data_IF_429778082867
#
_entry.id   IF_429778082867
#
_cell.length_a   1.000
_cell.length_b   1.000
_cell.length_c   1.000
_cell.angle_alpha   90.00
_cell.angle_beta   90.00
_cell.angle_gamma   90.00
#
_symmetry.space_group_name_H-M   'P 1'
#
loop_
_entity.id
_entity.type
_entity.pdbx_description
1 polymer ?
#
# COMPACT_ATOMS: atom_id res chain seq x y z
N UNK A 1 -39.70 -5.02 -16.06
CA UNK A 1 -38.85 -6.01 -15.90
C UNK A 1 -37.81 -6.04 -15.02
N UNK A 2 -37.80 -6.49 -14.46
CA UNK A 2 -37.09 -6.46 -12.77
C UNK A 2 -35.20 -6.57 -13.39
N UNK A 3 -34.73 -5.62 -13.19
CA UNK A 3 -33.10 -5.63 -13.36
C UNK A 3 -32.73 -5.81 -11.84
N UNK A 4 -32.35 -7.13 -11.71
CA UNK A 4 -31.68 -7.27 -10.38
C UNK A 4 -30.30 -6.62 -10.09
N UNK A 5 -29.88 -6.09 -9.07
CA UNK A 5 -28.62 -5.33 -8.80
C UNK A 5 -28.31 -6.38 -8.28
N UNK A 6 -27.15 -7.25 -9.20
CA UNK A 6 -26.09 -8.25 -8.80
C UNK A 6 -24.98 -7.34 -8.14
N UNK A 7 -25.46 -7.02 -6.56
CA UNK A 7 -24.14 -6.53 -5.86
C UNK A 7 -23.81 -7.66 -5.54
N UNK A 8 -22.35 -8.04 -6.34
CA UNK A 8 -21.29 -9.22 -6.13
C UNK A 8 -20.40 -9.11 -5.16
N UNK A 9 -21.01 -9.86 -3.80
CA UNK A 9 -20.20 -9.75 -2.35
C UNK A 9 -18.77 -9.60 -2.75
N UNK A 10 -18.68 -7.74 -2.24
CA UNK A 10 -16.49 -7.72 -2.43
C UNK A 10 -16.37 -8.78 -1.50
N UNK A 11 -15.20 -9.06 -2.55
CA UNK A 11 -14.50 -10.54 -1.83
C UNK A 11 -13.76 -9.63 -0.55
N UNK A 12 -13.71 -9.86 0.98
CA UNK A 12 -12.94 -9.47 1.75
C UNK A 12 -11.38 -9.54 1.77
N UNK A 13 -10.67 -8.91 1.15
CA UNK A 13 -9.42 -8.98 0.40
C UNK A 13 -8.62 -8.48 1.81
N UNK A 14 -9.16 -7.68 2.61
CA UNK A 14 -8.11 -7.28 4.02
C UNK A 14 -8.35 -8.45 4.85
N UNK A 15 -6.74 -8.29 5.13
CA UNK A 15 -6.39 -8.99 6.47
C UNK A 15 -7.42 -8.87 7.81
N UNK A 16 -7.56 -9.72 8.71
CA UNK A 16 -8.60 -9.14 9.62
C UNK A 16 -7.53 -10.16 11.09
N UNK A 17 -6.54 -10.07 11.20
CA UNK A 17 -5.53 -10.76 12.38
C UNK A 17 -6.10 -9.80 13.74
N UNK A 18 -5.95 -10.59 14.76
CA UNK A 18 -5.57 -9.81 15.66
C UNK A 18 -4.30 -9.62 16.52
N UNK A 19 -4.13 -8.59 17.46
CA UNK A 19 -2.95 -8.23 17.94
C UNK A 19 -2.20 -9.38 18.45
N UNK A 20 -2.52 -10.52 18.98
CA UNK A 20 -1.88 -11.63 19.37
C UNK A 20 -1.71 -12.90 18.19
N UNK A 21 -2.34 -13.12 17.46
CA UNK A 21 -2.27 -13.75 16.09
C UNK A 21 -0.42 -12.80 15.39
N UNK A 22 -0.68 -11.50 15.31
CA UNK A 22 0.28 -10.63 14.68
C UNK A 22 1.25 -10.94 15.11
N UNK A 23 1.69 -10.72 16.69
CA UNK A 23 2.96 -11.02 17.75
C UNK A 23 3.38 -12.76 17.61
N UNK A 24 2.28 -13.73 17.47
CA UNK A 24 2.88 -14.93 17.30
C UNK A 24 3.54 -15.38 15.92
N UNK A 25 2.61 -14.34 15.00
CA UNK A 25 3.44 -14.14 13.41
C UNK A 25 4.72 -13.77 13.25
N UNK A 26 5.35 -12.71 14.31
CA UNK A 26 6.46 -12.03 14.39
C UNK A 26 7.38 -13.19 14.66
N UNK A 27 7.05 -13.51 15.97
CA UNK A 27 8.05 -14.78 17.01
C UNK A 27 8.01 -16.20 15.68
N UNK A 28 7.03 -16.69 14.82
CA UNK A 28 7.30 -17.54 14.21
C UNK A 28 8.08 -17.62 13.02
N UNK A 29 7.97 -16.20 11.83
CA UNK A 29 8.80 -15.68 10.88
C UNK A 29 9.50 -15.51 10.96
N UNK A 30 9.95 -14.35 12.50
CA UNK A 30 11.34 -13.81 12.03
C UNK A 30 12.03 -13.72 13.01
N UNK A 31 11.59 -14.44 14.36
CA UNK A 31 12.05 -15.25 15.55
C UNK A 31 12.46 -14.08 16.47
N UNK A 32 11.60 -12.97 16.27
CA UNK A 32 11.50 -11.65 17.43
C UNK A 32 10.27 -12.17 18.17
N UNK A 33 11.03 -11.88 19.60
CA UNK A 33 9.85 -11.75 20.71
C UNK A 33 9.50 -10.37 20.84
N UNK A 34 8.23 -10.25 20.73
CA UNK A 34 7.27 -9.11 21.15
C UNK A 34 7.08 -8.74 22.37
N UNK A 35 7.26 -7.33 22.79
CA UNK A 35 7.00 -6.74 24.02
C UNK A 35 5.85 -5.83 23.86
N UNK A 36 5.46 -5.68 22.81
CA UNK A 36 4.28 -4.68 22.62
C UNK A 36 3.83 -4.81 21.12
N UNK A 37 2.71 -4.31 20.69
CA UNK A 37 2.12 -4.59 19.46
C UNK A 37 1.08 -3.94 19.72
N UNK A 38 0.18 -3.00 18.55
CA UNK A 38 -0.83 -2.05 18.34
C UNK A 38 -0.93 -1.76 16.99
N UNK A 39 -2.41 -2.33 16.79
CA UNK A 39 -3.21 -2.35 15.15
C UNK A 39 -2.45 -0.28 14.76
N UNK A 40 -2.25 -0.05 13.53
CA UNK A 40 -2.40 0.78 13.06
C UNK A 40 -3.05 1.46 12.23
N UNK A 41 -3.54 2.13 11.93
CA UNK A 41 -4.62 2.48 10.77
C UNK A 41 -4.45 1.91 9.26
N UNK A 42 -5.07 1.19 8.90
CA UNK A 42 -4.55 0.47 7.76
C UNK A 42 -5.57 0.74 6.68
N UNK A 43 -5.83 0.72 4.99
CA UNK A 43 -7.13 0.33 4.12
C UNK A 43 -6.80 -0.88 3.82
N UNK A 44 -6.44 -1.17 2.65
CA UNK A 44 -6.69 -2.78 1.81
C UNK A 44 -5.73 -3.62 2.10
N UNK A 45 -4.46 -3.33 3.34
CA UNK A 45 -3.74 -3.97 4.31
C UNK A 45 -3.86 -3.88 5.83
N UNK A 46 -2.86 -4.66 6.45
CA UNK A 46 -3.08 -4.39 8.08
C UNK A 46 -2.02 -4.75 8.47
N UNK A 47 -1.59 -2.95 9.23
CA UNK A 47 -0.39 -3.11 9.21
C UNK A 47 -0.24 -2.54 11.11
N UNK A 48 0.72 -3.32 11.95
CA UNK A 48 0.63 -3.27 13.04
C UNK A 48 1.76 -2.62 13.52
N UNK A 49 2.14 -1.91 14.64
CA UNK A 49 3.57 -0.94 15.51
C UNK A 49 3.90 -1.96 16.71
N UNK A 50 5.18 -2.60 16.31
CA UNK A 50 6.02 -3.33 17.22
C UNK A 50 6.81 -3.35 18.23
N UNK A 51 6.95 -3.96 18.88
CA UNK A 51 7.98 -3.41 19.76
C UNK A 51 8.66 -4.99 20.26
N UNK A 52 10.04 -4.81 20.09
CA UNK A 52 10.58 -6.03 20.52
C UNK A 52 11.01 -6.41 22.00
N UNK A 53 11.95 -7.38 22.30
CA UNK A 53 11.68 -7.66 23.97
C UNK A 53 13.29 -7.07 23.95
N UNK A 54 14.40 -7.10 22.73
CA UNK A 54 16.00 -7.13 22.63
C UNK A 54 16.44 -5.91 23.66
N UNK A 55 17.53 -6.15 23.88
CA UNK A 55 18.55 -5.03 24.11
C UNK A 55 18.73 -3.92 22.88
N UNK A 56 17.85 -2.71 23.11
CA UNK A 56 17.98 -1.60 22.08
C UNK A 56 16.49 -1.20 21.38
N UNK A 57 15.72 -2.49 22.18
CA UNK A 57 13.50 -1.59 21.86
C UNK A 57 13.36 -1.42 20.88
N UNK A 58 13.80 -2.34 19.61
CA UNK A 58 13.89 -2.14 18.33
C UNK A 58 12.43 -2.19 18.03
N UNK A 59 12.01 -0.78 16.60
CA UNK A 59 10.54 -0.89 16.57
C UNK A 59 10.63 -1.23 15.66
N UNK A 60 9.25 -1.90 15.29
CA UNK A 60 8.92 -1.91 13.60
C UNK A 60 7.57 -1.76 13.15
N UNK A 61 7.32 -2.24 12.21
CA UNK A 61 6.38 -2.61 11.20
C UNK A 61 5.52 -3.92 10.41
N UNK A 62 4.65 -4.50 11.29
CA UNK A 62 4.30 -5.47 10.12
C UNK A 62 3.34 -5.17 9.60
N UNK A 63 3.93 -5.66 8.22
CA UNK A 63 2.91 -5.07 6.88
C UNK A 63 2.18 -6.50 6.66
N UNK A 64 0.80 -7.05 6.69
CA UNK A 64 0.75 -8.32 6.02
C UNK A 64 -0.72 -7.16 5.02
N UNK A 65 -0.19 -7.26 3.46
CA UNK A 65 -0.67 -6.97 2.62
C UNK A 65 -2.02 -7.78 2.21
N UNK A 66 -3.00 -7.66 1.56
CA UNK A 66 -4.14 -7.93 1.32
C UNK A 66 -3.97 -9.24 0.65
N UNK A 67 -5.08 -10.06 0.42
CA UNK A 67 -5.08 -11.18 -0.25
C UNK A 67 -4.89 -11.25 -1.98
N UNK A 68 -5.46 -10.10 -2.43
CA UNK A 68 -5.75 -10.42 -4.04
C UNK A 68 -4.30 -10.12 -4.24
N UNK A 69 -3.57 -8.45 -3.58
CA UNK A 69 -2.02 -8.13 -3.99
C UNK A 69 -0.80 -9.42 -3.72
N UNK A 70 -0.94 -10.35 -2.72
CA UNK A 70 -0.21 -11.09 -1.97
C UNK A 70 -0.62 -12.49 -3.57
N UNK A 71 -1.13 -12.76 -4.60
CA UNK A 71 -0.72 -13.22 -5.40
C UNK A 71 -0.15 -12.66 -6.06
N UNK A 72 0.57 -11.42 -6.07
CA UNK A 72 1.60 -11.15 -7.12
C UNK A 72 3.06 -10.61 -6.50
N UNK A 73 3.79 -11.87 -5.95
CA UNK A 73 4.67 -11.96 -5.08
C UNK A 73 6.19 -10.80 -6.00
N UNK A 74 5.89 -10.62 -6.85
CA UNK A 74 6.90 -9.38 -7.84
C UNK A 74 6.52 -8.04 -7.71
N UNK A 75 5.49 -7.91 -7.23
CA UNK A 75 4.56 -6.25 -7.08
C UNK A 75 5.01 -5.73 -5.43
N UNK A 76 5.17 -6.90 -4.88
CA UNK A 76 5.46 -7.13 -3.42
C UNK A 76 7.19 -6.75 -3.08
N UNK A 77 7.87 -7.61 -3.82
CA UNK A 77 9.65 -7.43 -4.14
C UNK A 77 9.89 -6.21 -4.52
N UNK A 78 9.57 -5.46 -6.07
CA UNK A 78 9.54 -4.38 -6.72
C UNK A 78 9.60 -3.12 -5.47
N UNK A 79 8.94 -3.31 -4.66
CA UNK A 79 7.92 -2.41 -3.46
C UNK A 79 9.19 -2.65 -2.29
N UNK A 80 9.55 -3.46 -2.78
CA UNK A 80 10.71 -3.44 -1.19
C UNK A 80 12.15 -3.31 -1.56
N UNK A 81 12.40 -3.65 -2.83
CA UNK A 81 13.62 -3.23 -3.70
C UNK A 81 13.82 -1.93 -3.67
N UNK A 82 12.76 -1.20 -3.71
CA UNK A 82 12.84 0.30 -4.07
C UNK A 82 12.98 0.92 -2.94
N UNK A 83 12.50 0.62 -1.87
CA UNK A 83 12.45 1.11 -0.69
C UNK A 83 13.76 1.24 0.13
N UNK A 84 14.87 -0.59 -0.01
CA UNK A 84 16.23 -0.65 0.23
C UNK A 84 17.06 0.08 -0.74
N UNK A 85 16.43 0.39 -1.88
CA UNK A 85 17.48 1.32 -2.83
C UNK A 85 17.34 3.00 -2.23
N UNK A 86 16.56 3.41 -1.80
CA UNK A 86 16.10 4.89 -1.13
C UNK A 86 16.92 4.80 -0.12
N UNK A 87 17.01 3.83 0.91
CA UNK A 87 17.69 3.44 1.74
C UNK A 87 19.39 3.81 1.53
N UNK A 88 19.83 3.04 0.70
CA UNK A 88 21.49 3.13 0.17
C UNK A 88 21.41 4.66 -0.39
N UNK A 89 20.60 5.49 -0.75
CA UNK A 89 20.57 6.17 -1.68
C UNK A 89 20.64 7.85 -0.68
N UNK A 90 20.13 7.21 0.95
CA UNK A 90 20.25 8.36 2.07
C UNK A 90 18.76 8.59 2.34
N UNK A 91 17.88 8.41 1.70
CA UNK A 91 16.47 8.80 2.39
C UNK A 91 16.09 7.95 3.66
N UNK A 92 15.62 8.52 4.10
CA UNK A 92 15.17 8.06 5.60
C UNK A 92 13.92 6.65 4.97
N UNK A 93 14.12 5.79 4.64
CA UNK A 93 13.12 4.63 3.97
C UNK A 93 12.91 3.77 5.20
N UNK A 94 11.86 2.88 5.38
CA UNK A 94 12.22 1.73 5.93
C UNK A 94 12.84 0.67 5.13
N UNK A 95 13.39 -0.96 6.00
CA UNK A 95 14.10 -0.94 5.82
C UNK A 95 13.85 -2.82 5.84
N UNK A 96 13.70 -4.01 5.19
CA UNK A 96 12.97 -5.29 5.45
C UNK A 96 14.06 -5.53 6.74
N UNK A 97 13.19 -6.20 7.93
CA UNK A 97 14.01 -7.22 8.20
C UNK A 97 13.80 -8.74 7.98
N UNK A 98 14.48 -9.66 7.84
CA UNK A 98 14.70 -11.02 7.38
C UNK A 98 13.88 -12.03 8.13
N UNK A 99 13.03 -12.80 7.83
CA UNK A 99 12.91 -13.89 8.04
C UNK A 99 13.71 -14.67 8.58
N UNK A 100 13.36 -15.66 9.40
CA UNK A 100 14.42 -16.60 10.02
C UNK A 100 15.20 -17.19 8.49
N UNK A 101 14.33 -18.10 7.46
CA UNK A 101 15.07 -18.25 6.52
C UNK A 101 15.82 -17.71 5.57
N UNK A 102 15.92 -15.67 5.88
CA UNK A 102 16.93 -15.15 5.54
C UNK A 102 16.44 -14.56 3.84
N UNK A 103 14.70 -14.55 4.05
CA UNK A 103 14.00 -13.94 2.99
C UNK A 103 13.41 -12.34 3.41
N UNK A 104 12.93 -11.67 2.56
CA UNK A 104 12.67 -10.36 2.89
C UNK A 104 10.79 -10.38 3.36
N UNK A 105 10.45 -11.57 3.26
CA UNK A 105 8.80 -12.05 3.22
C UNK A 105 8.44 -12.79 3.28
N UNK A 106 7.27 -13.45 3.39
CA UNK A 106 6.44 -14.92 4.09
C UNK A 106 5.56 -14.87 3.15
N UNK A 107 4.91 -15.93 2.85
CA UNK A 107 3.48 -15.84 2.72
C UNK A 107 3.13 -16.74 3.41
N UNK A 108 1.95 -16.26 4.00
CA UNK A 108 1.61 -16.60 5.63
C UNK A 108 -0.29 -16.77 5.74
N UNK A 109 -0.93 -18.07 6.09
CA UNK A 109 -1.95 -18.24 6.21
C UNK A 109 -2.36 -17.85 7.66
N UNK A 110 -3.74 -16.98 7.48
CA UNK A 110 -4.36 -16.44 8.91
C UNK A 110 -5.30 -15.84 8.75
N UNK A 111 -5.99 -15.18 9.91
CA UNK A 111 -7.21 -14.49 10.11
C UNK A 111 -8.33 -15.12 10.05
N UNK A 112 -9.07 -14.25 10.89
CA UNK A 112 -10.97 -14.89 10.76
C UNK A 112 -11.56 -14.72 9.81
N UNK A 113 -10.90 -15.14 8.67
CA UNK A 113 -11.50 -14.80 7.18
C UNK A 113 -12.23 -16.46 7.13
N UNK A 114 -13.62 -15.91 6.15
CA UNK A 114 -14.19 -17.46 5.58
C UNK A 114 -13.15 -18.10 4.23
N UNK A 115 -12.21 -18.90 4.50
CA UNK A 115 -11.31 -19.89 3.42
C UNK A 115 -10.03 -19.15 3.72
N UNK A 116 -8.70 -20.32 3.62
CA UNK A 116 -7.56 -20.35 3.46
C UNK A 116 -7.08 -19.28 2.64
N UNK A 117 -7.47 -17.83 2.78
CA UNK A 117 -6.29 -17.07 2.14
C UNK A 117 -5.09 -16.99 2.59
N UNK A 118 -4.13 -16.50 1.94
CA UNK A 118 -2.96 -16.37 2.05
C UNK A 118 -2.70 -14.90 1.93
N UNK A 119 -1.27 -14.33 2.77
CA UNK A 119 -0.89 -12.94 2.97
C UNK A 119 0.28 -13.15 3.12
N UNK A 120 0.85 -11.88 1.92
CA UNK A 120 2.19 -11.70 1.82
C UNK A 120 2.85 -10.64 3.05
N UNK A 121 3.40 -10.98 4.23
CA UNK A 121 4.17 -10.67 5.32
C UNK A 121 5.27 -10.01 5.09
N UNK A 122 5.26 -8.44 5.98
CA UNK A 122 6.82 -8.35 5.31
C UNK A 122 7.02 -7.52 6.96
N UNK A 123 8.12 -7.99 7.95
CA UNK A 123 8.66 -6.85 8.69
C UNK A 123 9.68 -5.76 8.62
N UNK A 124 9.21 -4.94 8.46
CA UNK A 124 9.89 -3.51 8.49
C UNK A 124 10.05 -2.24 9.58
N UNK A 125 11.72 -1.76 9.27
CA UNK A 125 12.23 -1.02 10.32
C UNK A 125 10.96 0.28 11.09
N UNK A 126 10.69 0.53 12.01
CA UNK A 126 10.24 1.73 12.16
C UNK A 126 10.71 3.18 12.05
N UNK A 127 10.01 4.16 11.39
CA UNK A 127 10.41 4.91 11.27
C UNK A 127 10.34 5.71 12.21
N UNK A 128 10.65 6.69 13.08
CA UNK A 128 10.33 8.03 14.44
C UNK A 128 10.20 8.67 13.32
N UNK A 129 8.68 8.92 14.00
CA UNK A 129 8.07 10.50 13.24
C UNK A 129 7.39 10.95 14.02
N UNK A 130 6.83 12.23 13.47
CA UNK A 130 5.28 12.87 14.03
C UNK A 130 4.35 12.57 12.68
N UNK A 131 3.70 11.75 12.05
CA UNK A 131 2.89 11.78 10.79
C UNK A 131 2.42 13.91 10.56
N UNK A 132 2.20 13.77 9.67
CA UNK A 132 1.99 15.14 8.72
C UNK A 132 0.37 15.57 9.49
N UNK A 133 -0.44 14.57 9.40
CA UNK A 133 -1.35 14.67 9.51
C UNK A 133 -2.08 15.04 11.60
N UNK A 134 -1.18 15.08 12.52
CA UNK A 134 -0.76 15.08 13.18
C UNK A 134 -0.46 16.47 14.02
N UNK A 135 -0.01 17.81 12.57
CA UNK A 135 1.04 18.27 13.06
C UNK A 135 0.04 19.83 12.80
N UNK A 136 0.35 20.89 12.85
CA UNK A 136 0.01 22.17 12.29
C UNK A 136 0.93 22.41 10.78
N UNK A 137 0.38 22.19 9.79
CA UNK A 137 1.33 22.91 8.83
C UNK A 137 1.36 24.09 8.48
N UNK A 138 2.55 24.14 8.01
CA UNK A 138 3.18 25.76 7.81
C UNK A 138 3.56 25.35 5.89
N UNK A 139 3.97 26.69 5.41
CA UNK A 139 4.51 26.92 4.22
C UNK A 139 5.67 26.23 4.11
N UNK A 140 6.70 26.14 5.15
CA UNK A 140 8.03 25.55 5.18
C UNK A 140 8.02 24.09 5.04
N UNK A 141 6.93 23.27 5.93
CA UNK A 141 6.82 21.76 6.10
C UNK A 141 6.21 21.70 4.68
N UNK A 142 5.23 22.29 3.65
CA UNK A 142 4.91 22.03 2.65
C UNK A 142 5.76 22.37 1.61
N UNK A 143 6.86 22.91 1.66
CA UNK A 143 7.68 22.89 0.77
C UNK A 143 8.60 21.93 0.86
N UNK A 144 9.32 21.42 2.01
CA UNK A 144 10.27 20.19 2.47
C UNK A 144 9.34 18.97 1.24
N UNK A 145 8.21 19.13 1.93
CA UNK A 145 7.38 17.28 1.24
C UNK A 145 7.71 17.54 -0.15
N UNK A 146 6.99 18.82 -1.17
CA UNK A 146 7.49 18.82 -2.32
C UNK A 146 8.79 18.84 -2.15
N UNK A 147 9.91 19.24 -2.03
CA UNK A 147 11.19 19.03 -2.15
C UNK A 147 11.69 17.86 -2.18
N UNK A 148 11.29 17.03 -0.82
CA UNK A 148 11.81 15.37 -0.75
C UNK A 148 10.87 14.79 -2.08
N UNK A 149 9.54 14.60 -2.17
CA UNK A 149 8.85 13.98 -3.28
C UNK A 149 9.21 14.43 -4.38
N UNK A 150 9.96 15.41 -5.09
CA UNK A 150 10.97 15.50 -6.20
C UNK A 150 12.33 15.29 -6.25
N UNK A 151 12.69 15.11 -5.06
CA UNK A 151 14.24 14.20 -5.27
C UNK A 151 13.71 12.49 -5.12
N UNK A 152 12.75 12.19 -4.57
CA UNK A 152 12.21 10.88 -4.54
C UNK A 152 11.82 10.31 -6.19
N UNK A 153 11.42 10.74 -6.96
CA UNK A 153 11.03 10.86 -7.98
C UNK A 153 12.17 10.68 -8.74
N UNK A 154 13.06 11.67 -8.76
CA UNK A 154 14.25 11.64 -10.36
C UNK A 154 15.20 10.35 -9.41
N UNK A 155 15.54 10.07 -7.87
CA UNK A 155 16.03 9.17 -8.14
C UNK A 155 15.66 7.93 -8.30
N UNK A 156 14.37 7.73 -7.85
CA UNK A 156 13.91 6.58 -8.44
C UNK A 156 13.94 5.99 -10.17
N UNK A 157 13.42 7.45 -11.05
CA UNK A 157 13.38 7.50 -12.36
C UNK A 157 14.62 7.39 -12.72
N UNK A 158 16.06 8.23 -12.26
CA UNK A 158 17.08 8.08 -13.08
C UNK A 158 17.97 6.92 -12.79
N UNK A 159 17.98 6.29 -11.34
CA UNK A 159 18.80 5.39 -10.80
C UNK A 159 18.32 3.44 -10.57
N UNK A 160 17.07 3.80 -10.05
CA UNK A 160 16.58 2.60 -9.88
C UNK A 160 16.42 1.71 -10.91
N UNK A 161 16.75 0.37 -11.01
CA UNK A 161 16.43 -0.94 -11.75
C UNK A 161 16.31 -2.17 -11.30
N UNK A 162 15.05 -2.67 -11.43
CA UNK A 162 15.10 -4.00 -10.98
C UNK A 162 14.11 -4.87 -12.01
N UNK A 163 14.42 -6.21 -12.09
CA UNK A 163 13.69 -7.08 -12.79
C UNK A 163 12.21 -6.56 -12.59
N UNK A 164 11.81 -7.31 -11.83
CA UNK A 164 10.24 -7.26 -11.57
C UNK A 164 9.45 -5.79 -11.51
N UNK A 165 10.46 -4.83 -12.27
CA UNK A 165 10.02 -3.38 -11.78
C UNK A 165 8.45 -3.30 -12.97
N UNK A 166 8.30 -3.80 -13.66
CA UNK A 166 7.25 -4.15 -15.13
C UNK A 166 5.87 -4.73 -13.94
N UNK A 167 6.07 -5.29 -12.58
CA UNK A 167 5.07 -5.61 -11.98
C UNK A 167 4.06 -4.09 -11.25
N UNK A 168 5.15 -2.97 -11.04
CA UNK A 168 4.20 -2.39 -10.21
C UNK A 168 3.51 -1.50 -11.40
N UNK A 169 3.66 -1.55 -13.23
CA UNK A 169 2.65 -1.20 -13.58
C UNK A 169 1.12 -1.80 -13.90
N UNK A 170 0.22 -1.70 -13.14
CA UNK A 170 -0.90 -1.89 -12.51
C UNK A 170 -1.67 -1.81 -13.50
N UNK A 171 -2.09 -2.14 -14.59
CA UNK A 171 -2.84 -1.29 -15.76
C UNK A 171 -4.06 -0.86 -15.44
N UNK A 172 -4.97 -1.59 -14.30
CA UNK A 172 -6.64 -1.39 -13.75
C UNK A 172 -6.44 -1.17 -12.69
N UNK A 173 -5.64 -0.37 -12.36
CA UNK A 173 -5.29 -0.47 -10.98
C UNK A 173 -6.39 1.29 -10.61
N UNK A 174 -7.41 1.27 -10.00
CA UNK A 174 -8.23 2.46 -9.96
C UNK A 174 -7.80 3.63 -9.31
N UNK A 175 -6.63 3.53 -8.29
CA UNK A 175 -5.81 4.72 -8.24
C UNK A 175 -4.63 4.84 -8.81
N UNK A 176 -4.76 4.57 -10.09
CA UNK A 176 -4.05 5.45 -11.36
C UNK A 176 -4.68 6.36 -12.08
N UNK A 177 -4.13 7.61 -12.14
CA UNK A 177 -5.05 8.92 -12.35
C UNK A 177 -5.62 9.02 -14.03
N UNK A 178 -4.48 7.86 -14.96
CA UNK A 178 -5.07 7.42 -15.79
C UNK A 178 -6.47 6.90 -16.35
N UNK A 179 -6.86 6.32 -14.85
CA UNK A 179 -8.02 5.21 -15.11
C UNK A 179 -8.70 5.82 -14.32
N UNK A 180 -9.34 6.84 -14.44
CA UNK A 180 -10.72 7.88 -14.01
C UNK A 180 -11.49 7.06 -14.53
N UNK A 181 -11.82 6.84 -16.23
CA UNK A 181 -13.21 5.92 -16.71
C UNK A 181 -13.71 4.86 -15.77
N UNK A 182 -12.79 4.06 -15.28
CA UNK A 182 -13.34 3.16 -14.26
C UNK A 182 -14.08 3.53 -13.30
N UNK A 183 -14.34 4.48 -12.73
CA UNK A 183 -15.22 5.44 -11.90
C UNK A 183 -16.53 4.90 -12.33
N UNK A 184 -16.53 4.81 -13.53
CA UNK A 184 -18.02 4.60 -14.21
C UNK A 184 -18.98 3.68 -13.06
N UNK A 185 -17.95 2.83 -13.10
CA UNK A 185 -18.80 1.23 -12.67
C UNK A 185 -19.09 1.48 -11.05
N UNK A 186 -18.84 2.45 -10.20
CA UNK A 186 -19.07 2.93 -9.17
C UNK A 186 -20.06 4.20 -9.19
N UNK A 187 -20.62 4.70 -9.51
CA UNK A 187 -21.76 5.97 -10.21
C UNK A 187 -23.09 5.57 -9.08
N UNK A 188 -23.24 4.41 -9.21
CA UNK A 188 -24.65 3.83 -8.63
C UNK A 188 -23.90 3.91 -6.90
N UNK A 189 -23.15 4.02 -6.34
CA UNK A 189 -22.58 4.03 -4.82
C UNK A 189 -22.85 5.82 -4.23
N UNK A 190 -23.10 6.73 -5.30
CA UNK A 190 -23.77 7.78 -4.99
C UNK A 190 -24.97 8.35 -4.79
N UNK A 191 -25.75 7.76 -5.17
CA UNK A 191 -27.04 7.13 -4.99
C UNK A 191 -28.19 8.35 -5.69
N UNK A 192 -29.00 9.17 -4.24
CA UNK A 192 -29.40 10.61 -5.01
C UNK A 192 -28.18 11.56 -4.62
N UNK A 193 -27.52 11.70 -4.41
CA UNK A 193 -26.32 12.38 -4.60
C UNK A 193 -26.20 13.78 -5.53
N UNK A 194 -26.62 14.73 -4.99
CA UNK A 194 -26.63 16.12 -5.98
C UNK A 194 -25.26 16.69 -7.13
N UNK A 195 -24.02 15.33 -6.33
CA UNK A 195 -23.13 15.49 -7.12
C UNK A 195 -23.12 14.57 -8.37
N UNK A 196 -24.34 13.54 -8.70
CA UNK A 196 -24.10 12.65 -9.33
C UNK A 196 -23.33 13.19 -11.14
N UNK A 197 -24.61 14.23 -11.65
CA UNK A 197 -24.42 14.64 -12.78
C UNK A 197 -23.21 15.09 -12.87
N UNK A 198 -22.36 15.37 -12.28
CA UNK A 198 -21.02 16.22 -11.72
C UNK A 198 -19.89 15.15 -12.19
N UNK A 199 -20.15 14.36 -11.05
CA UNK A 199 -18.97 13.20 -11.45
C UNK A 199 -19.25 12.84 -13.03
N UNK A 200 -20.56 12.15 -13.42
CA UNK A 200 -20.56 11.95 -14.63
C UNK A 200 -20.30 12.07 -16.14
N UNK A 201 -20.61 13.61 -15.64
CA UNK A 201 -19.59 15.05 -16.75
C UNK A 201 -18.38 14.84 -16.60
N UNK A 202 -17.74 15.01 -15.25
CA UNK A 202 -16.32 14.72 -15.18
C UNK A 202 -15.16 13.50 -15.89
N UNK A 203 -16.40 12.39 -15.58
CA UNK A 203 -15.54 11.04 -16.59
C UNK A 203 -15.54 11.41 -17.99
N UNK A 204 -17.14 11.64 -18.46
CA UNK A 204 -17.30 12.02 -19.82
C UNK A 204 -16.38 12.90 -20.56
N UNK A 205 -15.95 14.07 -19.55
CA UNK A 205 -14.94 15.22 -20.34
C UNK A 205 -13.38 14.14 -20.10
N UNK A 206 -13.21 13.36 -19.25
CA UNK A 206 -12.10 13.06 -19.43
C UNK A 206 -12.06 11.88 -20.48
N UNK A 207 -12.96 11.49 -20.49
CA UNK A 207 -13.15 10.22 -21.82
C UNK A 207 -12.68 11.14 -22.91
N UNK A 208 -13.72 11.90 -23.39
CA UNK A 208 -13.34 12.34 -24.95
C UNK A 208 -12.08 13.52 -24.92
N UNK A 209 -11.79 14.08 -23.85
CA UNK A 209 -10.61 14.96 -24.07
C UNK A 209 -9.09 15.08 -23.26
N UNK A 210 -8.88 13.75 -22.46
CA UNK A 210 -8.28 13.55 -21.54
C UNK A 210 -7.41 12.07 -21.97
N UNK A 211 -8.54 11.24 -22.28
CA UNK A 211 -7.50 9.52 -22.95
C UNK A 211 -6.75 10.29 -24.60
N UNK A 212 -7.65 10.83 -25.39
CA UNK A 212 -6.43 10.96 -26.50
C UNK A 212 -5.49 11.64 -26.60
N UNK A 213 -5.20 12.07 -25.41
CA UNK A 213 -4.30 12.77 -25.40
C UNK A 213 -3.26 12.64 -24.03
N UNK A 214 -3.45 11.17 -23.75
CA UNK A 214 -2.90 10.35 -22.57
C UNK A 214 -1.62 10.56 -22.66
N UNK A 215 -1.03 10.08 -24.15
CA UNK A 215 0.30 9.40 -24.74
C UNK A 215 1.27 11.01 -24.74
N UNK A 216 0.55 12.17 -24.77
CA UNK A 216 1.27 13.07 -24.59
C UNK A 216 1.36 13.83 -23.10
N UNK A 217 0.90 13.66 -22.06
CA UNK A 217 1.57 13.61 -20.52
C UNK A 217 2.79 12.77 -20.35
N UNK A 218 2.96 13.25 -19.24
CA UNK A 218 3.98 12.29 -18.78
C UNK A 218 3.34 10.95 -18.09
N UNK A 219 4.05 10.08 -18.04
CA UNK A 219 3.35 9.00 -17.58
C UNK A 219 3.15 8.51 -16.56
N UNK A 220 1.91 8.58 -15.39
CA UNK A 220 1.92 8.48 -13.76
C UNK A 220 2.56 6.90 -13.42
#
# INVERSE_FOLDING_TARGET
MSSGNDCQPQTLTKPTFGEREAAELVDRVFGLKVSWIRSLPSYDDQNFHVRVSAEGADEYVLKITNSEDSQEPDLIEAQTQAMMFLSTEGFPSATPYLTKDGNTMSLESGGSGLGSKKYMVRLLTYLPGIPVAKITTNAQILYEIGRLAASLDKVLSEKFQHPSIKSLHRGQFIWNLANVPLLDQYIYALGQNKYCAVVEQVIEQFKGKIIPKLSSFQAC
#
